data_IF_368573495994
#
_entry.id   IF_368573495994
#
_cell.length_a   1.000
_cell.length_b   1.000
_cell.length_c   1.000
_cell.angle_alpha   90.00
_cell.angle_beta   90.00
_cell.angle_gamma   90.00
#
_symmetry.space_group_name_H-M   'P 1'
#
loop_
_entity.id
_entity.type
_entity.pdbx_description
1 polymer ?
#
# COMPACT_ATOMS: atom_id res chain seq x y z
N UNK A 1 9.73 -15.71 3.20
CA UNK A 1 10.47 -15.44 4.90
C UNK A 1 8.95 -14.33 4.84
N UNK A 2 9.19 -13.04 4.13
CA UNK A 2 7.58 -12.30 3.95
C UNK A 2 6.28 -12.84 3.54
N UNK A 3 6.29 -13.33 2.60
CA UNK A 3 5.00 -14.19 1.93
C UNK A 3 4.85 -15.50 2.67
N UNK A 4 5.28 -16.16 3.38
CA UNK A 4 5.30 -17.11 4.28
C UNK A 4 4.46 -16.53 5.75
N UNK A 5 5.03 -15.65 5.98
CA UNK A 5 5.11 -15.13 6.96
C UNK A 5 3.62 -14.19 7.53
N UNK A 6 2.74 -13.72 5.83
CA UNK A 6 1.82 -13.37 5.63
C UNK A 6 0.79 -14.77 6.04
N UNK A 7 1.20 -15.48 5.00
CA UNK A 7 0.46 -17.17 5.03
C UNK A 7 0.31 -17.37 6.37
N UNK A 8 0.96 -17.42 7.61
CA UNK A 8 0.89 -18.02 8.75
C UNK A 8 0.00 -17.02 9.61
N UNK A 9 -0.04 -16.24 9.51
CA UNK A 9 -0.37 -15.04 10.08
C UNK A 9 -2.00 -15.23 9.89
N UNK A 10 -2.27 -15.06 8.40
CA UNK A 10 -3.57 -15.71 7.93
C UNK A 10 -4.11 -17.15 8.12
N UNK A 11 -3.68 -17.93 8.22
CA UNK A 11 -3.37 -18.98 8.55
C UNK A 11 -4.09 -19.10 10.07
N UNK A 12 -3.29 -18.83 10.91
CA UNK A 12 -3.96 -18.32 12.28
C UNK A 12 -5.51 -17.82 12.85
N UNK A 13 -5.39 -16.65 11.93
CA UNK A 13 -6.85 -15.64 12.21
C UNK A 13 -7.74 -16.41 11.41
N UNK A 14 -7.49 -17.30 10.41
CA UNK A 14 -8.85 -17.79 9.71
C UNK A 14 -9.24 -19.13 10.85
N UNK A 15 -8.14 -19.54 11.45
CA UNK A 15 -8.41 -20.77 12.17
C UNK A 15 -8.97 -21.25 13.07
N UNK A 16 -8.35 -20.02 13.85
CA UNK A 16 -8.82 -20.06 15.46
C UNK A 16 -9.87 -18.82 15.34
N UNK A 17 -10.69 -18.57 14.27
CA UNK A 17 -12.14 -17.69 14.37
C UNK A 17 -13.04 -18.49 13.21
N UNK A 18 -12.72 -20.19 12.93
CA UNK A 18 -13.36 -20.67 11.98
C UNK A 18 -13.90 -20.30 10.93
N UNK A 19 -13.17 -19.38 10.32
CA UNK A 19 -13.36 -18.66 9.20
C UNK A 19 -13.08 -19.26 7.74
N UNK A 20 -12.60 -20.79 7.76
CA UNK A 20 -12.23 -20.84 6.43
C UNK A 20 -13.16 -21.25 5.34
N UNK A 21 -14.47 -21.61 5.62
CA UNK A 21 -15.48 -21.30 4.86
C UNK A 21 -15.72 -19.70 4.41
N UNK A 22 -15.30 -18.88 5.16
CA UNK A 22 -15.82 -17.43 4.76
C UNK A 22 -15.74 -16.99 3.36
N UNK A 23 -16.67 -16.39 2.46
CA UNK A 23 -16.04 -16.16 1.04
C UNK A 23 -15.21 -15.10 0.88
N UNK A 24 -14.71 -14.55 0.09
CA UNK A 24 -14.28 -13.32 0.04
C UNK A 24 -13.98 -13.10 -1.85
N UNK A 25 -14.53 -12.22 -2.12
CA UNK A 25 -14.22 -11.60 -3.52
C UNK A 25 -12.89 -10.62 -3.89
N UNK A 26 -12.15 -10.54 -4.51
CA UNK A 26 -10.91 -10.14 -5.03
C UNK A 26 -11.53 -9.54 -6.70
N UNK A 27 -11.50 -7.95 -6.47
CA UNK A 27 -11.10 -7.41 -7.82
C UNK A 27 -10.38 -5.96 -7.68
N UNK A 28 -10.13 -5.73 -8.90
CA UNK A 28 -9.49 -4.72 -9.38
C UNK A 28 -10.14 -3.28 -9.09
N UNK A 29 -9.75 -2.46 -8.44
CA UNK A 29 -10.77 -1.04 -7.98
C UNK A 29 -9.58 0.08 -8.49
N UNK A 30 -9.98 1.08 -8.90
CA UNK A 30 -9.72 2.43 -9.62
C UNK A 30 -10.08 3.30 -8.57
N UNK A 31 -9.03 3.57 -7.74
CA UNK A 31 -9.10 4.70 -7.00
C UNK A 31 -9.61 6.31 -7.61
N UNK A 32 -10.99 6.47 -6.97
CA UNK A 32 -10.95 8.18 -8.17
C UNK A 32 -10.08 8.95 -7.07
N UNK A 33 -8.94 9.21 -7.77
CA UNK A 33 -7.75 10.16 -7.29
C UNK A 33 -7.95 11.35 -8.14
N UNK A 34 -8.00 12.68 -7.60
CA UNK A 34 -8.00 13.88 -8.48
C UNK A 34 -6.64 14.13 -8.91
N UNK A 35 -6.80 13.59 -10.15
CA UNK A 35 -5.86 13.78 -11.85
C UNK A 35 -5.45 15.08 -12.24
N UNK A 36 -5.73 16.39 -11.41
CA UNK A 36 -5.40 17.66 -11.68
C UNK A 36 -4.20 17.62 -11.62
N UNK A 37 -3.65 17.39 -10.88
CA UNK A 37 -2.74 17.96 -9.93
C UNK A 37 -1.45 16.32 -9.61
N UNK A 38 -1.95 14.84 -9.80
CA UNK A 38 -0.95 14.04 -9.83
C UNK A 38 -1.00 13.44 -11.05
N UNK A 39 -0.19 13.54 -12.19
CA UNK A 39 -0.24 12.56 -13.19
C UNK A 39 0.74 11.54 -13.24
N UNK A 40 2.24 11.76 -12.58
CA UNK A 40 3.04 11.02 -12.25
C UNK A 40 2.98 9.82 -11.46
N UNK A 41 1.92 9.18 -10.82
CA UNK A 41 1.22 8.11 -9.97
C UNK A 41 1.17 7.45 -10.58
N UNK A 42 2.04 6.13 -9.89
CA UNK A 42 1.67 4.80 -10.75
C UNK A 42 0.46 3.97 -10.86
N UNK A 43 -0.57 4.27 -10.24
CA UNK A 43 -2.17 4.10 -10.21
C UNK A 43 -2.30 4.98 -11.84
N UNK A 44 -2.00 5.89 -11.62
CA UNK A 44 -2.64 7.27 -12.81
C UNK A 44 -2.04 6.66 -14.08
N UNK A 45 -0.73 6.42 -14.14
CA UNK A 45 0.35 5.59 -14.91
C UNK A 45 -0.10 4.57 -15.72
N UNK A 46 -0.97 3.75 -15.06
CA UNK A 46 -1.50 1.92 -15.03
C UNK A 46 -0.36 1.44 -15.00
N UNK A 47 0.68 1.88 -14.48
CA UNK A 47 1.99 0.79 -14.11
C UNK A 47 1.49 -0.40 -12.77
N UNK A 48 0.73 0.14 -12.51
CA UNK A 48 0.04 -0.73 -11.11
C UNK A 48 -1.50 -0.35 -10.87
N UNK A 49 -2.03 -1.42 -10.11
CA UNK A 49 -3.28 -1.02 -10.10
C UNK A 49 -3.72 -1.70 -8.28
N UNK A 50 -4.75 -0.90 -7.79
CA UNK A 50 -5.22 -1.36 -6.37
C UNK A 50 -6.30 -2.70 -6.57
N UNK A 51 -5.83 -4.11 -5.68
CA UNK A 51 -6.49 -4.76 -5.76
C UNK A 51 -7.90 -4.55 -4.36
N UNK A 52 -8.58 -4.89 -4.27
CA UNK A 52 -9.43 -5.17 -3.09
C UNK A 52 -9.92 -6.41 -2.55
N UNK A 53 -9.84 -6.89 -1.91
CA UNK A 53 -10.66 -8.12 -1.44
C UNK A 53 -11.78 -7.55 -0.25
N UNK A 54 -12.74 -8.30 -0.91
CA UNK A 54 -14.18 -8.03 0.07
C UNK A 54 -14.80 -8.97 0.33
N UNK A 55 -14.83 -8.68 2.19
CA UNK A 55 -15.56 -10.39 2.45
C UNK A 55 -16.84 -10.67 2.77
N UNK A 56 -17.62 -11.42 3.08
CA UNK A 56 -19.18 -11.58 2.63
C UNK A 56 -20.27 -9.98 3.79
N UNK A 57 -19.22 -10.01 4.70
CA UNK A 57 -19.93 -9.06 5.67
C UNK A 57 -19.74 -7.38 5.31
N UNK A 58 -19.10 -7.02 3.84
CA UNK A 58 -18.87 -5.96 3.32
C UNK A 58 -17.39 -5.37 3.48
N UNK A 59 -16.47 -5.99 4.87
CA UNK A 59 -15.31 -5.31 5.22
C UNK A 59 -14.15 -5.80 3.90
N UNK A 60 -13.43 -4.71 3.58
CA UNK A 60 -12.98 -4.75 2.90
C UNK A 60 -10.83 -3.99 3.17
N UNK A 61 -10.11 -4.97 2.09
CA UNK A 61 -9.21 -4.41 2.31
C UNK A 61 -8.15 -4.66 0.97
N UNK A 62 -7.27 -3.30 0.75
CA UNK A 62 -6.88 -3.32 -0.44
C UNK A 62 -4.96 -3.39 -0.40
N UNK A 63 -4.44 -3.54 -1.29
CA UNK A 63 -3.28 -3.76 -1.63
C UNK A 63 -2.86 -3.32 -3.08
N UNK A 64 -1.62 -2.68 -3.10
CA UNK A 64 -1.07 -2.23 -5.03
C UNK A 64 -0.45 -3.61 -5.45
N UNK A 65 -0.70 -3.52 -6.68
CA UNK A 65 0.01 -4.84 -7.34
C UNK A 65 0.46 -4.35 -8.66
N UNK A 66 1.06 -4.89 -9.39
CA UNK A 66 1.95 -4.36 -10.64
C UNK A 66 1.11 -5.49 -11.91
N UNK A 67 -0.08 -6.68 -10.94
CA UNK A 67 -0.74 -7.51 -11.75
C UNK A 67 -1.76 -7.63 -11.31
N UNK A 68 -2.79 -7.10 -12.46
CA UNK A 68 -4.38 -7.44 -12.19
C UNK A 68 -4.55 -8.52 -11.66
N UNK A 69 -5.49 -9.13 -10.99
CA UNK A 69 -5.91 -10.59 -10.34
C UNK A 69 -7.26 -10.48 -9.84
N UNK A 70 -8.42 -11.39 -10.71
CA UNK A 70 -9.76 -12.16 -9.76
C UNK A 70 -9.43 -13.38 -9.28
N UNK A 71 -10.25 -13.71 -7.85
CA UNK A 71 -10.23 -14.12 -7.19
C UNK A 71 -12.18 -14.27 -6.16
N UNK A 72 -12.02 -15.51 -6.39
CA UNK A 72 -13.94 -15.57 -5.88
C UNK A 72 -13.77 -17.03 -5.54
N UNK A 73 -14.10 -17.08 -4.02
CA UNK A 73 -13.55 -18.58 -3.40
C UNK A 73 -13.77 -18.42 -1.30
N UNK A 74 -13.24 -19.54 -0.77
CA UNK A 74 -13.65 -19.14 0.10
C UNK A 74 -11.84 -19.04 0.65
N UNK A 75 -11.91 -18.33 2.22
CA UNK A 75 -10.85 -17.91 2.34
C UNK A 75 -9.60 -19.11 2.39
N UNK A 76 -9.81 -20.61 2.67
CA UNK A 76 -9.71 -21.79 2.89
C UNK A 76 -8.57 -21.99 1.40
N UNK A 77 -9.34 -22.19 0.11
CA UNK A 77 -9.05 -22.45 -1.25
C UNK A 77 -8.02 -21.02 -1.38
N UNK A 78 -8.55 -20.02 -0.92
CA UNK A 78 -7.51 -18.49 -1.23
C UNK A 78 -5.90 -18.69 -0.48
N UNK A 79 -5.68 -19.41 0.79
CA UNK A 79 -4.89 -19.59 1.42
C UNK A 79 -3.82 -20.85 0.56
N UNK A 80 -4.61 -22.05 -0.31
CA UNK A 80 -3.70 -22.80 -0.84
C UNK A 80 -3.57 -21.99 -2.67
N UNK A 81 -4.35 -21.68 -3.00
CA UNK A 81 -4.36 -21.28 -4.62
C UNK A 81 -3.95 -19.74 -5.25
N UNK A 82 -4.19 -18.63 -3.74
CA UNK A 82 -4.39 -17.10 -3.36
C UNK A 82 -2.35 -17.17 -4.23
N UNK A 83 -2.66 -15.59 -5.21
CA UNK A 83 -1.23 -14.98 -5.43
C UNK A 83 -1.17 -14.29 -4.18
N UNK A 84 0.03 -14.12 -3.64
CA UNK A 84 0.68 -12.78 -2.73
C UNK A 84 -0.18 -11.81 -2.63
N UNK A 85 -0.26 -10.91 -3.67
CA UNK A 85 -1.21 -9.52 -3.42
C UNK A 85 -2.69 -9.95 -3.36
N UNK A 86 -3.28 -10.92 -3.64
CA UNK A 86 -4.48 -11.35 -2.90
C UNK A 86 -4.45 -11.93 -1.43
N UNK A 87 -3.52 -12.88 -0.91
CA UNK A 87 -3.24 -12.34 0.20
C UNK A 87 -3.27 -11.44 1.22
N UNK A 88 -2.20 -10.57 0.66
CA UNK A 88 -1.92 -9.09 1.36
C UNK A 88 -3.80 -8.17 1.20
N UNK A 89 -4.30 -8.07 0.18
CA UNK A 89 -5.87 -7.40 0.13
C UNK A 89 -6.67 -8.24 1.65
N UNK A 90 -6.28 -9.51 1.43
CA UNK A 90 -7.40 -10.25 2.40
C UNK A 90 -7.07 -10.34 3.38
N UNK A 91 -5.67 -9.96 3.94
CA UNK A 91 -4.73 -10.16 5.08
C UNK A 91 -5.25 -8.37 5.87
N UNK A 92 -5.25 -7.45 4.99
CA UNK A 92 -5.90 -6.28 5.10
C UNK A 92 -7.22 -5.98 6.01
N UNK A 93 -8.28 -6.67 5.16
CA UNK A 93 -9.55 -7.17 5.27
C UNK A 93 -9.82 -8.04 6.42
N UNK A 94 -8.90 -8.78 6.61
CA UNK A 94 -9.55 -9.73 7.66
C UNK A 94 -8.71 -8.98 9.28
N UNK A 95 -7.66 -8.10 9.41
CA UNK A 95 -7.35 -7.66 10.60
C UNK A 95 -8.22 -6.25 10.96
N UNK A 96 -8.80 -5.82 9.83
CA UNK A 96 -9.68 -4.60 9.97
C UNK A 96 -11.30 -5.00 10.38
N UNK A 97 -11.61 -6.51 9.90
CA UNK A 97 -12.77 -7.09 10.71
C UNK A 97 -12.10 -7.62 12.14
N UNK A 98 -10.97 -7.75 12.55
CA UNK A 98 -10.84 -8.36 14.11
C UNK A 98 -10.69 -6.52 14.64
N UNK A 99 -10.68 -5.54 14.31
CA UNK A 99 -10.42 -4.37 15.07
C UNK A 99 -9.03 -3.52 15.12
N UNK A 100 -8.07 -4.24 14.54
CA UNK A 100 -6.62 -4.31 14.36
C UNK A 100 -5.98 -3.16 14.13
N UNK A 101 -6.72 -2.69 13.08
CA UNK A 101 -6.41 -1.79 12.04
C UNK A 101 -7.53 -1.01 11.14
N UNK A 102 -7.53 0.26 11.10
CA UNK A 102 -8.59 0.85 10.53
C UNK A 102 -8.93 1.50 9.16
N UNK A 103 -7.71 1.69 8.43
CA UNK A 103 -7.29 2.14 7.43
C UNK A 103 -6.74 1.47 6.21
N UNK A 104 -7.56 0.78 6.07
CA UNK A 104 -7.34 -0.52 4.71
C UNK A 104 -7.91 -0.17 3.60
N UNK A 105 -8.40 1.37 3.33
CA UNK A 105 -8.85 1.72 1.73
C UNK A 105 -8.17 2.77 1.56
N UNK A 106 -7.46 2.59 0.50
CA UNK A 106 -6.63 4.20 -0.49
C UNK A 106 -7.36 5.41 -0.18
N UNK A 107 -6.61 6.20 -0.23
CA UNK A 107 -7.49 7.60 -0.40
C UNK A 107 -8.10 7.72 -1.38
N UNK A 108 -8.78 8.44 -1.41
CA UNK A 108 -10.02 9.40 -2.96
C UNK A 108 -9.65 10.73 -3.05
N UNK A 109 -9.85 11.24 -4.06
CA UNK A 109 -9.72 12.53 -3.99
C UNK A 109 -7.92 13.43 -4.11
N UNK A 110 -7.62 14.34 -2.79
CA UNK A 110 -6.49 14.98 -2.35
C UNK A 110 -6.12 14.66 -1.26
N UNK A 111 -6.83 13.49 -0.96
CA UNK A 111 -6.42 12.78 0.46
C UNK A 111 -4.97 12.13 0.37
N UNK A 112 -4.35 11.91 -0.67
CA UNK A 112 -2.76 11.43 -1.09
C UNK A 112 -2.28 12.90 -0.43
N UNK A 113 -2.15 14.26 -0.64
CA UNK A 113 -1.79 15.58 -0.04
C UNK A 113 -1.80 15.67 1.20
N UNK A 114 -3.15 15.38 2.08
CA UNK A 114 -3.23 15.41 3.25
C UNK A 114 -2.95 14.56 3.72
N UNK A 115 -2.42 13.30 3.53
CA UNK A 115 -1.91 12.24 4.16
C UNK A 115 -0.55 12.45 4.72
N UNK A 116 0.12 13.16 3.47
CA UNK A 116 1.61 13.70 3.48
C UNK A 116 1.65 14.64 4.27
N UNK A 117 0.46 15.78 4.03
CA UNK A 117 0.83 16.94 5.31
C UNK A 117 1.01 16.20 7.03
N UNK A 118 0.17 15.24 7.30
CA UNK A 118 0.20 14.80 8.56
C UNK A 118 1.05 13.91 8.94
N UNK A 119 2.19 13.14 8.20
CA UNK A 119 3.22 12.10 8.37
C UNK A 119 4.11 13.41 8.80
N UNK A 120 4.36 14.71 7.83
CA UNK A 120 5.25 15.53 7.66
C UNK A 120 5.26 16.29 9.60
N UNK A 121 4.03 16.61 9.31
CA UNK A 121 3.84 17.33 11.06
C UNK A 121 4.36 16.14 12.22
N UNK A 122 3.91 15.10 11.72
CA UNK A 122 3.98 14.22 13.09
C UNK A 122 5.62 13.80 12.98
N UNK A 123 6.12 13.96 11.88
CA UNK A 123 7.94 13.52 12.24
C UNK A 123 8.49 14.94 12.96
N UNK A 124 8.02 16.23 12.25
CA UNK A 124 8.02 17.21 13.27
C UNK A 124 8.10 17.43 14.22
N UNK A 125 6.94 16.72 14.90
CA UNK A 125 6.50 16.77 16.42
C UNK A 125 7.53 15.93 17.25
N UNK A 126 7.50 14.58 16.67
CA UNK A 126 8.48 13.79 17.27
C UNK A 126 10.28 14.15 17.16
N UNK A 127 10.43 15.41 16.35
CA UNK A 127 11.87 15.73 16.49
C UNK A 127 12.93 15.04 15.80
N UNK A 128 12.14 14.44 14.25
CA UNK A 128 13.19 13.46 13.43
C UNK A 128 14.40 14.39 12.83
N UNK A 129 15.53 14.60 12.79
CA UNK A 129 16.44 15.61 11.55
C UNK A 129 16.55 14.92 10.35
N UNK A 130 16.44 13.51 9.95
CA UNK A 130 16.64 12.83 9.22
C UNK A 130 15.55 12.15 8.78
N UNK A 131 14.89 11.62 7.41
CA UNK A 131 14.15 11.57 6.81
C UNK A 131 14.56 10.16 5.95
N UNK A 132 14.36 8.82 5.99
CA UNK A 132 14.40 8.24 4.25
C UNK A 132 13.14 7.50 4.42
N UNK A 133 12.88 8.16 2.99
CA UNK A 133 11.43 7.02 2.62
C UNK A 133 11.57 6.29 1.30
N UNK A 134 11.18 5.12 2.06
CA UNK A 134 11.52 3.84 1.06
C UNK A 134 10.55 3.62 -0.02
N UNK A 135 10.52 3.79 -1.17
CA UNK A 135 9.45 3.79 -2.11
C UNK A 135 9.58 5.12 -2.66
N UNK A 136 9.12 5.52 -3.94
CA UNK A 136 8.34 6.62 -4.58
C UNK A 136 7.04 6.88 -4.45
N UNK A 137 6.75 7.44 -3.83
CA UNK A 137 5.41 8.49 -3.38
C UNK A 137 4.95 10.05 -3.22
N UNK A 138 4.96 10.48 -4.86
CA UNK A 138 4.80 12.08 -5.09
C UNK A 138 4.47 12.82 -3.79
N UNK A 139 3.32 12.37 -3.43
CA UNK A 139 2.59 13.15 -2.63
C UNK A 139 3.57 13.37 -1.14
N UNK A 140 4.14 12.59 -0.57
CA UNK A 140 4.99 12.14 0.20
C UNK A 140 6.44 12.83 -0.05
N UNK A 141 7.28 12.39 -1.05
CA UNK A 141 8.03 13.24 -1.75
C UNK A 141 8.40 14.92 -1.84
N UNK A 142 7.07 15.27 -2.15
CA UNK A 142 6.81 16.62 -2.07
C UNK A 142 6.86 16.98 -1.15
N UNK A 143 5.95 17.27 -0.81
CA UNK A 143 5.87 17.42 1.64
C UNK A 143 7.06 17.50 2.19
N UNK A 144 7.76 16.53 2.45
CA UNK A 144 8.72 16.00 2.98
C UNK A 144 9.88 16.90 2.40
N UNK A 145 9.80 16.56 1.43
CA UNK A 145 11.47 17.34 0.93
C UNK A 145 11.02 18.67 1.23
N UNK A 146 9.69 19.84 1.28
CA UNK A 146 9.73 20.92 1.61
C UNK A 146 9.54 21.21 2.87
N UNK A 147 9.53 19.98 4.04
CA UNK A 147 9.74 19.79 5.79
C UNK A 147 11.12 20.01 5.54
N UNK A 148 11.73 18.87 4.93
CA UNK A 148 13.27 18.47 5.20
C UNK A 148 14.52 19.03 4.70
N UNK A 149 14.68 19.34 3.48
CA UNK A 149 14.97 20.10 2.68
C UNK A 149 16.06 18.71 2.05
N UNK A 150 17.24 18.46 2.07
CA UNK A 150 18.23 17.47 1.94
C UNK A 150 18.74 16.47 3.13
N UNK A 151 17.85 17.05 4.01
CA UNK A 151 17.94 15.83 5.09
C UNK A 151 16.87 14.59 4.85
N UNK A 152 16.13 14.45 3.61
CA UNK A 152 15.27 14.16 2.81
C UNK A 152 16.30 13.06 1.74
N UNK A 153 16.00 12.04 2.24
CA UNK A 153 16.54 10.31 1.47
C UNK A 153 15.69 9.74 0.38
N UNK A 154 14.94 9.45 -0.76
CA UNK A 154 14.21 8.63 -1.21
C UNK A 154 14.52 7.17 -1.76
N UNK A 155 14.44 6.40 -1.96
CA UNK A 155 15.30 5.13 -2.66
C UNK A 155 13.92 4.52 -3.52
N UNK A 156 14.00 4.14 -4.42
CA UNK A 156 13.14 3.00 -4.84
C UNK A 156 13.49 1.87 -5.60
N UNK A 157 13.11 0.56 -5.74
CA UNK A 157 12.95 -0.61 -6.32
C UNK A 157 12.69 -0.10 -8.73
N UNK A 158 11.86 1.01 -8.73
CA UNK A 158 11.38 1.03 -9.91
C UNK A 158 12.68 2.06 -11.19
N UNK A 159 13.48 1.31 -11.63
CA UNK A 159 14.22 2.37 -12.62
C UNK A 159 13.88 3.97 -13.46
N UNK A 160 12.42 3.70 -13.38
CA UNK A 160 12.16 4.83 -13.70
C UNK A 160 11.29 6.26 -12.79
N UNK A 161 11.53 5.76 -11.55
CA UNK A 161 11.40 6.75 -10.57
C UNK A 161 12.83 7.51 -10.16
N UNK A 162 14.08 6.96 -10.73
CA UNK A 162 15.24 7.32 -10.45
C UNK A 162 15.97 8.52 -10.78
N UNK A 163 17.04 9.21 -10.22
CA UNK A 163 16.94 11.04 -10.67
C UNK A 163 16.45 11.94 -9.94
N UNK A 164 16.93 13.02 -10.33
CA UNK A 164 15.67 14.59 -9.71
C UNK A 164 14.52 14.29 -9.57
N UNK A 165 13.52 14.38 -9.04
CA UNK A 165 12.43 14.36 -8.62
C UNK A 165 11.91 15.20 -7.45
N UNK A 166 11.00 16.37 -8.01
CA UNK A 166 11.09 17.13 -6.65
C UNK A 166 11.63 18.21 -5.96
N UNK A 167 12.76 18.25 -6.59
CA UNK A 167 14.16 19.04 -6.07
C UNK A 167 14.79 17.36 -4.76
N UNK A 168 14.66 16.23 -4.97
CA UNK A 168 15.39 15.66 -4.28
C UNK A 168 15.64 14.33 -5.19
N UNK A 169 17.12 13.89 -4.91
CA UNK A 169 17.92 12.81 -5.54
C UNK A 169 16.89 11.13 -5.36
N UNK A 170 16.31 10.79 -6.18
CA UNK A 170 15.60 9.31 -5.93
C UNK A 170 16.78 8.13 -6.35
N UNK A 171 17.33 7.58 -4.97
CA UNK A 171 18.22 6.22 -5.68
C UNK A 171 17.98 5.21 -5.92
N UNK A 172 18.34 4.30 -6.50
CA UNK A 172 18.74 2.99 -7.03
C UNK A 172 18.77 2.04 -5.57
N UNK A 173 17.25 1.09 -5.39
CA UNK A 173 17.27 0.33 -3.92
C UNK A 173 17.66 -0.80 -4.16
N UNK A 174 18.13 -1.07 -5.43
CA UNK A 174 19.12 -2.35 -5.70
C UNK A 174 20.73 -2.15 -5.76
N UNK A 175 20.94 -0.83 -5.66
CA UNK A 175 22.60 -0.28 -4.98
C UNK A 175 23.01 0.08 -4.29
N UNK A 176 23.83 -0.68 -3.88
CA UNK A 176 24.68 0.07 -2.40
C UNK A 176 24.91 1.29 -2.67
N UNK A 177 24.71 2.16 -1.35
CA UNK A 177 24.82 3.71 -1.69
C UNK A 177 25.91 3.94 -0.92
#
# INVERSE_FOLDING_TARGET
MIHEFIRDKMNYLIHSSAMESTYVEISVKNPLLDTSTIKDYPLVEGREVMLRATLEDGTVGECFTATPTHFRGTLGELLVKGKQSCLIATFNALMRKKGFIDRTVHCTGNAPERCAELLSDYLELLGYDRVALLGFQPAFVRKLHETFGDRLQVTDLNPGNKGKKYGVDVFDAKKKQ
#
